data_IF_753652679411
#
_entry.id   IF_753652679411
#
_cell.length_a   1.000
_cell.length_b   1.000
_cell.length_c   1.000
_cell.angle_alpha   90.00
_cell.angle_beta   90.00
_cell.angle_gamma   90.00
#
_symmetry.space_group_name_H-M   'P 1'
#
loop_
_entity.id
_entity.type
_entity.pdbx_description
1 polymer ?
#
# COMPACT_ATOMS: atom_id res chain seq x y z
N UNK A 1 17.62 0.53 8.97
CA UNK A 1 17.70 2.25 8.86
C UNK A 1 17.55 2.30 7.38
N UNK A 2 16.93 2.77 6.91
CA UNK A 2 16.66 2.45 5.31
C UNK A 2 17.31 4.36 4.56
N UNK A 3 16.83 5.11 5.28
CA UNK A 3 16.87 6.31 4.63
C UNK A 3 18.02 7.10 5.46
N UNK A 4 18.33 7.99 4.43
CA UNK A 4 19.24 8.63 4.75
C UNK A 4 19.21 10.01 5.75
N UNK A 5 19.65 10.43 6.78
CA UNK A 5 19.39 10.64 7.39
C UNK A 5 19.12 12.30 7.72
N UNK A 6 20.02 12.62 6.40
CA UNK A 6 20.27 14.22 5.73
C UNK A 6 18.99 14.28 5.07
N UNK A 7 18.24 13.49 4.80
CA UNK A 7 17.15 13.92 3.43
C UNK A 7 16.08 14.94 4.66
N UNK A 8 15.32 15.51 4.42
CA UNK A 8 14.20 16.51 4.32
C UNK A 8 12.86 15.80 4.21
N UNK A 9 11.87 15.58 5.38
CA UNK A 9 10.35 15.57 4.85
C UNK A 9 9.82 16.34 4.28
N UNK A 10 9.23 16.26 3.18
CA UNK A 10 7.60 17.34 3.05
C UNK A 10 6.08 16.66 3.41
N UNK A 11 5.94 17.08 4.28
CA UNK A 11 4.51 16.83 4.66
C UNK A 11 3.19 17.47 4.16
N UNK A 12 3.86 18.30 2.91
CA UNK A 12 2.55 19.57 2.30
C UNK A 12 1.69 18.45 2.10
N UNK A 13 1.86 17.53 1.53
CA UNK A 13 0.90 16.52 0.67
C UNK A 13 0.20 15.34 1.65
N UNK A 14 0.62 15.76 3.17
CA UNK A 14 -0.07 15.01 4.12
C UNK A 14 -0.97 15.06 4.86
N UNK A 15 -2.31 14.41 5.21
CA UNK A 15 -2.93 15.03 6.28
C UNK A 15 -3.11 14.09 7.54
N UNK A 16 -3.47 14.52 8.64
CA UNK A 16 -3.94 13.23 9.67
C UNK A 16 -5.38 13.46 9.72
N UNK A 17 -5.48 12.81 10.66
CA UNK A 17 -7.02 12.75 11.06
C UNK A 17 -8.28 12.05 10.58
N UNK A 18 -9.33 11.38 11.16
CA UNK A 18 -10.75 10.79 11.12
C UNK A 18 -11.49 12.05 10.87
N UNK A 19 -11.89 12.02 9.70
CA UNK A 19 -13.16 13.14 9.30
C UNK A 19 -13.91 12.74 10.44
N UNK A 20 -14.82 14.17 10.94
CA UNK A 20 -16.17 14.45 11.71
C UNK A 20 -17.08 13.88 10.60
N UNK A 21 -16.98 12.46 10.55
CA UNK A 21 -18.26 11.83 10.28
C UNK A 21 -19.02 10.60 11.24
N UNK A 22 -19.96 10.91 10.66
CA UNK A 22 -20.79 9.80 12.38
C UNK A 22 -20.16 8.64 11.85
N UNK A 23 -19.11 7.89 12.37
CA UNK A 23 -18.69 6.41 13.21
C UNK A 23 -19.25 5.56 12.46
N UNK A 24 -19.62 4.55 11.80
CA UNK A 24 -20.00 3.03 12.11
C UNK A 24 -18.70 2.42 12.21
N UNK A 25 -18.69 1.98 13.39
CA UNK A 25 -17.77 0.86 14.23
C UNK A 25 -18.11 -0.57 13.65
N UNK A 26 -17.01 -0.84 12.98
CA UNK A 26 -16.94 -2.41 12.30
C UNK A 26 -15.91 -2.72 13.61
N UNK A 27 -16.84 -4.16 14.01
CA UNK A 27 -16.21 -4.98 15.03
C UNK A 27 -15.14 -5.46 15.07
N UNK A 28 -14.30 -5.38 15.77
CA UNK A 28 -12.90 -6.07 15.17
C UNK A 28 -12.87 -7.50 15.86
N UNK A 29 -12.16 -8.20 14.97
CA UNK A 29 -11.81 -9.71 15.07
C UNK A 29 -11.17 -10.32 13.53
N UNK A 30 -9.70 -11.14 13.79
CA UNK A 30 -9.84 -12.22 12.29
C UNK A 30 -10.63 -12.26 11.84
N UNK A 31 -11.96 -12.20 11.36
CA UNK A 31 -12.97 -12.22 10.58
C UNK A 31 -13.15 -11.17 9.47
N UNK A 32 -13.23 -9.94 10.43
CA UNK A 32 -13.29 -8.83 9.39
C UNK A 32 -12.91 -8.03 8.17
N UNK A 33 -11.14 -8.06 8.71
CA UNK A 33 -10.48 -7.92 7.26
C UNK A 33 -10.50 -8.64 5.92
N UNK A 34 -11.03 -10.37 6.43
CA UNK A 34 -10.90 -11.26 5.32
C UNK A 34 -12.37 -10.63 5.00
N UNK A 35 -13.45 -10.72 5.47
CA UNK A 35 -14.92 -10.34 5.14
C UNK A 35 -14.77 -9.11 4.35
N UNK A 36 -14.09 -7.33 4.74
CA UNK A 36 -14.21 -7.10 4.18
C UNK A 36 -13.51 -6.77 2.82
N UNK A 37 -12.61 -7.55 2.34
CA UNK A 37 -11.56 -7.80 1.72
C UNK A 37 -12.62 -8.48 0.56
N UNK A 38 -13.23 -9.64 1.11
CA UNK A 38 -14.36 -10.54 0.37
C UNK A 38 -15.35 -9.71 0.08
N UNK A 39 -16.03 -8.66 0.58
CA UNK A 39 -17.21 -8.39 0.04
C UNK A 39 -16.80 -7.53 -1.32
N UNK A 40 -15.55 -6.75 -0.98
CA UNK A 40 -15.12 -5.37 -1.81
C UNK A 40 -15.36 -6.62 -3.58
N UNK A 41 -14.36 -7.70 -3.31
CA UNK A 41 -13.92 -8.16 -4.49
C UNK A 41 -15.53 -9.07 -4.48
N UNK A 42 -16.62 -9.59 -3.94
CA UNK A 42 -17.58 -10.33 -4.68
C UNK A 42 -18.68 -9.75 -5.01
N UNK A 43 -18.06 -7.93 -5.12
CA UNK A 43 -19.20 -6.92 -6.04
C UNK A 43 -20.59 -6.87 -4.32
N UNK A 44 -20.56 -7.26 -3.45
CA UNK A 44 -21.36 -7.10 -2.89
C UNK A 44 -21.25 -5.21 -2.10
N UNK A 45 -22.31 -4.82 -2.13
CA UNK A 45 -22.09 -3.50 -1.31
C UNK A 45 -22.06 -3.37 -0.30
N UNK A 46 -20.45 -2.80 0.45
CA UNK A 46 -19.63 -2.60 1.48
C UNK A 46 -20.58 -2.08 2.32
N UNK A 47 -21.41 -1.28 2.04
CA UNK A 47 -22.72 -0.50 2.98
C UNK A 47 -23.80 -1.38 3.31
N UNK A 48 -24.01 -2.71 2.45
CA UNK A 48 -24.97 -3.33 2.90
C UNK A 48 -24.48 -4.57 4.26
N UNK A 49 -23.16 -4.88 3.84
CA UNK A 49 -22.16 -5.74 5.23
C UNK A 49 -22.14 -4.57 6.31
N UNK A 50 -22.36 -3.84 6.13
CA UNK A 50 -22.11 -2.43 7.17
C UNK A 50 -23.01 -1.88 7.95
N UNK A 51 -24.41 -2.34 7.42
CA UNK A 51 -25.51 -1.65 8.01
C UNK A 51 -26.11 -2.58 9.13
N UNK A 52 -25.31 -3.13 9.22
CA UNK A 52 -26.27 -3.89 10.92
C UNK A 52 -25.32 -3.70 12.28
N UNK A 53 -24.27 -2.88 11.86
CA UNK A 53 -23.38 -2.56 13.41
C UNK A 53 -24.18 -1.38 14.49
N UNK A 54 -23.59 -1.41 15.39
CA UNK A 54 -24.16 -0.57 16.95
C UNK A 54 -23.31 1.22 16.07
N UNK A 55 -23.81 2.39 16.70
CA UNK A 55 -23.22 3.00 16.45
C UNK A 55 -22.47 3.54 17.69
N UNK A 56 -21.50 4.16 17.67
CA UNK A 56 -20.02 4.36 18.85
C UNK A 56 -20.81 5.68 19.75
N UNK A 57 -20.78 5.73 20.93
CA UNK A 57 -20.90 6.85 21.38
C UNK A 57 -20.17 7.83 20.59
N UNK A 58 -20.49 9.20 21.21
CA UNK A 58 -20.16 10.61 20.81
C UNK A 58 -19.06 10.93 22.30
N UNK A 59 -18.13 11.57 21.49
CA UNK A 59 -16.99 11.83 22.31
C UNK A 59 -15.33 11.26 22.19
N UNK A 60 -15.22 10.36 21.46
CA UNK A 60 -13.58 10.05 21.01
C UNK A 60 -13.61 10.90 19.93
N UNK A 61 -12.27 11.66 20.94
CA UNK A 61 -11.19 12.41 20.20
C UNK A 61 -9.97 11.87 19.58
N UNK A 62 -10.72 11.27 18.42
CA UNK A 62 -9.50 10.98 17.16
C UNK A 62 -7.94 11.51 17.78
N UNK A 63 -6.96 10.90 17.90
CA UNK A 63 -5.93 11.74 17.96
C UNK A 63 -5.31 11.60 17.37
N UNK A 64 -5.16 12.25 16.07
CA UNK A 64 -4.54 12.73 14.89
C UNK A 64 -3.28 12.20 15.15
N UNK A 65 -2.06 11.83 13.93
CA UNK A 65 -1.01 11.87 14.15
C UNK A 65 -0.19 12.95 14.00
N UNK A 66 0.88 13.30 14.86
CA UNK A 66 2.03 14.17 15.04
C UNK A 66 3.04 14.72 14.22
N UNK A 67 2.27 14.92 12.76
CA UNK A 67 3.92 15.28 11.81
C UNK A 67 4.84 16.39 12.08
N UNK A 68 4.60 17.12 13.26
CA UNK A 68 5.35 18.05 13.56
C UNK A 68 6.82 17.48 13.87
N UNK A 69 7.45 16.56 14.28
CA UNK A 69 8.58 15.78 14.84
C UNK A 69 9.13 14.94 13.31
N UNK A 70 8.53 14.87 12.47
CA UNK A 70 8.70 14.26 10.96
C UNK A 70 9.49 15.51 10.18
N UNK A 71 10.95 15.33 10.38
CA UNK A 71 12.02 16.54 9.60
C UNK A 71 12.78 15.97 8.55
N UNK A 72 13.38 14.72 9.28
CA UNK A 72 14.05 14.82 8.17
C UNK A 72 14.42 12.90 8.61
N UNK A 73 15.28 12.12 7.40
CA UNK A 73 15.61 11.12 7.46
C UNK A 73 15.77 10.13 8.61
N UNK A 74 16.36 10.92 9.93
CA UNK A 74 17.11 9.92 11.10
C UNK A 74 15.20 10.16 11.77
N UNK A 75 14.60 10.93 11.59
CA UNK A 75 13.31 10.55 12.52
C UNK A 75 12.45 9.83 11.40
N UNK A 76 12.37 9.75 10.19
CA UNK A 76 11.85 7.96 9.57
C UNK A 76 12.15 7.17 9.57
N UNK A 77 13.70 7.09 10.20
CA UNK A 77 14.11 5.82 10.77
C UNK A 77 13.94 5.06 12.69
N UNK A 78 13.31 6.33 12.75
CA UNK A 78 12.62 5.95 13.76
C UNK A 78 11.18 6.03 14.42
N UNK A 79 10.55 7.23 13.57
CA UNK A 79 9.03 6.82 14.12
C UNK A 79 8.17 6.31 12.87
N UNK A 80 7.16 5.47 12.92
CA UNK A 80 6.59 4.93 12.00
C UNK A 80 6.14 5.64 10.68
N UNK A 81 5.28 6.56 11.37
CA UNK A 81 4.35 7.74 10.43
C UNK A 81 5.32 8.48 9.61
N UNK A 82 6.44 8.52 10.10
CA UNK A 82 7.65 9.60 9.28
C UNK A 82 8.44 8.46 8.28
N UNK A 83 8.62 7.55 8.76
CA UNK A 83 8.45 6.47 7.64
C UNK A 83 7.44 6.58 6.33
N UNK A 84 6.22 6.59 6.64
CA UNK A 84 5.24 6.65 6.18
C UNK A 84 5.26 7.71 4.99
N UNK A 85 5.85 8.90 5.69
CA UNK A 85 5.65 10.04 4.77
C UNK A 85 6.77 10.42 4.04
N UNK A 86 7.92 10.01 4.15
CA UNK A 86 9.17 10.23 3.65
C UNK A 86 9.16 8.94 2.82
N UNK A 87 8.68 8.08 2.98
CA UNK A 87 8.37 6.98 1.74
C UNK A 87 7.84 7.31 0.65
N UNK A 88 6.48 8.31 0.86
CA UNK A 88 5.89 8.96 -0.48
C UNK A 88 6.41 10.03 -0.74
N UNK A 89 7.33 10.45 -0.34
CA UNK A 89 8.37 11.80 -0.80
C UNK A 89 9.48 11.18 -1.30
N UNK A 90 9.83 9.70 -1.42
CA UNK A 90 10.60 9.21 -1.90
C UNK A 90 10.22 8.61 -3.39
N UNK A 91 9.06 8.39 -3.07
CA UNK A 91 8.07 7.50 -4.43
C UNK A 91 8.30 8.55 -5.38
N UNK A 92 7.36 9.23 -4.70
CA UNK A 92 7.19 11.30 -5.93
C UNK A 92 8.43 11.02 -6.61
N UNK A 93 9.40 11.87 -5.85
CA UNK A 93 10.59 11.71 -6.04
C UNK A 93 11.16 10.58 -7.67
N UNK A 94 11.29 9.58 -7.05
CA UNK A 94 11.31 8.47 -8.46
C UNK A 94 10.50 8.54 -9.65
N UNK A 95 9.08 8.83 -9.44
CA UNK A 95 7.87 9.02 -10.55
C UNK A 95 8.18 10.11 -11.19
N UNK A 96 8.21 11.42 -10.58
CA UNK A 96 8.73 12.49 -11.17
C UNK A 96 9.83 12.53 -12.14
N UNK A 97 10.78 11.82 -12.22
CA UNK A 97 11.86 11.31 -12.99
C UNK A 97 11.69 10.38 -13.77
N UNK A 98 10.67 9.68 -13.87
CA UNK A 98 10.24 8.24 -14.65
C UNK A 98 9.27 8.62 -15.50
N UNK A 99 7.76 9.31 -15.35
CA UNK A 99 6.56 9.41 -15.92
C UNK A 99 6.37 10.76 -16.11
N UNK A 100 6.42 11.25 -17.08
CA UNK A 100 6.14 12.70 -17.78
C UNK A 100 4.79 12.87 -17.26
N UNK A 101 4.79 13.49 -16.90
CA UNK A 101 3.59 15.01 -16.42
C UNK A 101 2.47 13.57 -15.20
N UNK A 102 4.08 12.93 -14.35
CA UNK A 102 3.42 12.44 -12.74
C UNK A 102 3.26 14.06 -11.80
N UNK A 103 1.78 13.61 -11.33
CA UNK A 103 0.96 14.68 -10.14
C UNK A 103 1.36 13.52 -8.90
N UNK A 104 2.03 14.49 -7.71
CA UNK A 104 1.64 13.79 -6.47
C UNK A 104 0.41 13.60 -5.68
N UNK A 105 0.23 12.32 -5.27
CA UNK A 105 -1.57 11.88 -4.94
C UNK A 105 -1.48 12.65 -3.26
N UNK A 106 -2.36 12.63 -2.69
CA UNK A 106 -2.20 13.06 -1.35
C UNK A 106 -2.41 11.96 -0.51
N UNK A 107 -1.91 12.19 0.90
CA UNK A 107 -1.54 11.24 1.60
C UNK A 107 -2.51 11.47 2.81
N UNK A 108 -3.38 10.29 3.43
CA UNK A 108 -3.80 10.66 5.01
C UNK A 108 -3.28 9.29 5.55
N UNK A 109 -3.19 9.93 6.92
CA UNK A 109 -2.63 8.88 8.08
C UNK A 109 -4.05 9.44 8.70
N UNK A 110 -4.68 8.24 9.36
CA UNK A 110 -5.69 7.84 10.19
C UNK A 110 -5.89 6.82 11.22
N UNK A 111 -6.28 7.11 11.94
CA UNK A 111 -6.87 5.89 12.97
C UNK A 111 -7.99 5.06 12.68
N UNK A 112 -8.30 4.04 13.24
CA UNK A 112 -9.63 3.07 13.29
C UNK A 112 -10.55 3.34 11.98
N UNK A 113 -11.38 4.58 11.74
CA UNK A 113 -11.72 5.12 10.59
C UNK A 113 -12.10 6.06 10.02
N UNK A 114 -12.08 6.41 8.47
CA UNK A 114 -12.08 7.69 7.93
C UNK A 114 -13.01 7.37 6.67
N UNK A 115 -13.55 8.75 6.36
CA UNK A 115 -14.31 8.87 5.12
C UNK A 115 -13.37 9.32 3.72
N UNK A 116 -13.54 8.47 2.69
CA UNK A 116 -12.68 8.68 1.50
C UNK A 116 -13.67 9.11 0.50
N UNK A 117 -13.07 9.55 -0.65
CA UNK A 117 -13.89 9.55 -1.95
C UNK A 117 -14.37 8.16 -2.30
N UNK A 118 -14.05 7.00 -1.94
CA UNK A 118 -14.25 6.04 -2.39
C UNK A 118 -15.57 5.82 -1.37
N UNK A 119 -15.88 6.25 -0.35
CA UNK A 119 -16.60 6.20 0.67
C UNK A 119 -15.93 5.46 2.03
N UNK A 120 -16.90 5.23 2.65
CA UNK A 120 -16.31 5.08 4.31
C UNK A 120 -15.27 3.74 4.39
N UNK A 121 -13.95 4.23 4.85
CA UNK A 121 -13.28 3.01 5.18
C UNK A 121 -12.40 3.03 6.81
N UNK A 122 -11.95 1.81 7.05
CA UNK A 122 -11.77 1.75 8.54
C UNK A 122 -10.33 0.53 8.54
N UNK A 123 -9.53 1.15 9.62
CA UNK A 123 -8.10 0.23 9.39
C UNK A 123 -8.20 -1.53 9.26
N UNK A 124 -9.31 -1.96 9.72
CA UNK A 124 -9.46 -3.39 9.26
C UNK A 124 -9.11 -3.33 7.74
N UNK A 125 -9.22 -2.37 6.70
CA UNK A 125 -9.19 -2.42 5.43
C UNK A 125 -7.59 -2.54 4.94
N UNK A 126 -6.96 -2.48 6.20
CA UNK A 126 -5.33 -2.08 5.55
C UNK A 126 -5.41 -0.52 5.24
N UNK A 127 -4.10 -0.18 4.64
CA UNK A 127 -3.28 1.29 3.60
C UNK A 127 -4.14 0.26 1.58
N UNK A 128 -4.91 2.10 1.53
CA UNK A 128 -5.11 1.78 0.22
C UNK A 128 -5.27 3.09 -0.49
N UNK A 129 -5.15 2.67 -2.21
CA UNK A 129 -5.08 4.20 -2.58
C UNK A 129 -6.63 4.67 -3.18
N UNK A 130 -7.13 5.48 -3.08
CA UNK A 130 -8.18 5.85 -3.58
C UNK A 130 -8.40 7.11 -4.96
N UNK A 131 -8.54 6.11 -6.34
CA UNK A 131 -8.67 6.85 -7.30
C UNK A 131 -9.66 8.12 -7.25
N UNK A 132 -10.65 8.50 -6.74
CA UNK A 132 -11.56 8.91 -6.76
C UNK A 132 -11.42 10.63 -6.06
N UNK A 133 -10.20 10.52 -4.90
CA UNK A 133 -9.89 11.55 -4.51
C UNK A 133 -8.31 12.06 -4.45
N UNK A 134 -7.25 10.62 -5.06
CA UNK A 134 -6.03 10.56 -5.62
C UNK A 134 -5.63 10.78 -4.40
N UNK A 135 -5.73 9.76 -3.14
CA UNK A 135 -5.61 9.48 -2.22
C UNK A 135 -4.55 8.30 -1.60
N UNK A 136 -3.69 8.33 -0.79
CA UNK A 136 -3.12 6.69 -0.31
C UNK A 136 -3.41 7.01 0.94
N UNK A 137 -4.09 6.22 1.32
CA UNK A 137 -4.66 6.19 3.38
C UNK A 137 -3.65 5.03 4.14
N UNK A 138 -3.34 5.25 5.33
CA UNK A 138 -2.44 4.37 5.82
C UNK A 138 -2.89 4.72 7.27
N UNK A 139 -3.37 3.68 8.19
CA UNK A 139 -3.25 3.56 9.82
C UNK A 139 -2.11 2.63 9.67
N UNK A 140 -1.11 3.32 10.49
CA UNK A 140 0.29 2.65 10.73
C UNK A 140 0.27 1.63 11.59
N UNK A 141 -0.74 1.56 12.25
CA UNK A 141 -1.10 -0.08 13.39
C UNK A 141 -1.43 -1.05 12.73
N UNK A 142 -1.31 -1.29 11.11
CA UNK A 142 -1.55 -2.28 10.29
C UNK A 142 -0.17 -3.02 10.36
N UNK A 143 1.06 -2.16 9.97
CA UNK A 143 2.59 -2.80 10.00
C UNK A 143 2.50 -3.88 11.11
N UNK A 144 2.29 -3.17 12.36
CA UNK A 144 2.22 -4.30 13.29
C UNK A 144 1.57 -5.41 13.02
N UNK A 145 -0.18 -5.32 12.50
CA UNK A 145 -0.64 -6.44 11.85
C UNK A 145 -0.08 -7.60 10.86
N UNK A 146 0.41 -6.53 10.03
CA UNK A 146 1.25 -7.43 8.79
C UNK A 146 2.58 -8.42 9.06
N UNK A 147 3.36 -7.74 10.47
CA UNK A 147 4.02 -8.67 11.04
C UNK A 147 3.97 -9.57 12.32
N UNK A 148 2.28 -9.86 12.75
CA UNK A 148 2.26 -10.63 14.23
C UNK A 148 0.95 -11.07 13.47
N UNK A 149 0.07 -11.17 12.52
CA UNK A 149 -0.79 -11.95 11.70
C UNK A 149 -0.16 -12.71 10.25
N UNK A 150 0.18 -11.55 9.36
CA UNK A 150 0.32 -12.41 8.61
C UNK A 150 1.90 -12.65 8.40
N UNK A 151 2.81 -12.57 9.17
CA UNK A 151 4.24 -13.25 9.61
C UNK A 151 5.07 -12.71 8.28
N UNK A 152 5.14 -11.01 8.03
CA UNK A 152 5.67 -10.41 7.59
C UNK A 152 6.66 -10.31 8.27
N UNK A 153 8.49 -10.10 7.85
CA UNK A 153 9.84 -9.64 8.75
C UNK A 153 9.12 -8.35 9.48
N UNK A 154 8.64 -7.42 9.38
CA UNK A 154 8.29 -6.35 9.62
C UNK A 154 9.42 -5.50 9.63
N UNK A 155 10.43 -5.35 8.71
CA UNK A 155 11.93 -4.74 8.85
C UNK A 155 11.25 -3.48 7.92
N UNK A 156 12.00 -2.35 7.97
CA UNK A 156 11.89 -1.10 7.87
C UNK A 156 11.10 -1.03 5.72
N UNK A 157 12.11 -1.64 5.06
CA UNK A 157 11.76 -1.67 3.65
C UNK A 157 10.23 -2.35 3.33
N UNK A 158 9.91 -3.24 4.05
CA UNK A 158 8.76 -4.28 4.32
C UNK A 158 7.61 -2.62 4.45
N UNK A 159 7.95 -1.94 5.47
CA UNK A 159 6.75 -1.15 5.70
C UNK A 159 6.33 -0.04 4.68
N UNK A 160 8.15 0.20 3.81
CA UNK A 160 8.05 1.16 2.98
C UNK A 160 7.51 0.17 1.58
N UNK A 161 7.53 -0.86 1.51
CA UNK A 161 7.37 -1.67 0.56
C UNK A 161 5.54 -1.41 0.27
N UNK A 162 5.08 -1.31 1.34
CA UNK A 162 3.62 -1.51 1.71
C UNK A 162 2.70 -0.04 0.68
N UNK A 163 3.94 1.35 1.54
CA UNK A 163 3.71 2.47 0.80
C UNK A 163 3.46 2.78 -0.74
N UNK A 164 4.65 2.33 -0.92
CA UNK A 164 5.41 2.21 -2.50
C UNK A 164 4.30 1.41 -3.48
N UNK A 165 3.68 0.23 -2.81
CA UNK A 165 2.73 -0.16 -3.47
C UNK A 165 1.41 0.30 -3.23
N UNK A 166 0.84 1.13 -2.36
CA UNK A 166 -0.19 2.01 -2.48
C UNK A 166 -0.31 3.20 -3.45
N UNK A 167 1.02 3.79 -4.17
CA UNK A 167 1.47 4.72 -4.84
C UNK A 167 1.53 4.12 -5.94
N UNK A 168 2.23 2.54 -6.49
CA UNK A 168 1.57 1.84 -7.40
C UNK A 168 0.57 1.90 -8.30
N UNK A 169 -0.73 2.21 -7.24
CA UNK A 169 -2.09 2.08 -8.15
C UNK A 169 -1.99 3.69 -7.95
N UNK A 170 -2.10 4.19 -7.55
CA UNK A 170 -1.79 6.31 -8.37
C UNK A 170 -1.24 6.20 -9.69
N UNK A 171 0.24 5.60 -9.65
CA UNK A 171 0.66 5.49 -11.29
C UNK A 171 -0.23 4.79 -11.69
N UNK A 172 -0.83 3.51 -11.63
CA UNK A 172 -1.92 2.93 -12.87
C UNK A 172 -2.88 4.00 -12.93
N UNK A 173 -3.64 4.74 -12.21
CA UNK A 173 -4.16 5.31 -11.92
C UNK A 173 -4.03 6.73 -13.11
N UNK A 174 -2.75 7.01 -13.12
CA UNK A 174 -2.30 8.05 -13.90
C UNK A 174 -2.11 7.67 -15.38
N UNK A 175 -1.70 6.57 -15.59
CA UNK A 175 -1.58 5.77 -16.65
C UNK A 175 -2.79 4.63 -17.39
N UNK A 176 -3.89 5.22 -16.62
CA UNK A 176 -5.16 4.75 -16.90
C UNK A 176 -5.55 2.51 -17.06
N UNK A 177 -4.33 2.51 -16.30
CA UNK A 177 -4.73 0.75 -16.30
C UNK A 177 -5.40 0.11 -15.40
N UNK A 178 -5.72 1.35 -14.18
CA UNK A 178 -6.64 0.58 -13.60
C UNK A 178 -8.00 -0.04 -14.20
N UNK A 179 -8.72 0.74 -15.37
CA UNK A 179 -9.20 0.44 -15.95
C UNK A 179 -9.82 -0.59 -16.76
N UNK A 180 -8.06 -1.05 -16.90
CA UNK A 180 -7.83 -2.74 -17.57
C UNK A 180 -8.66 -3.61 -16.79
N UNK A 181 -8.66 -3.17 -15.27
CA UNK A 181 -8.84 -4.88 -14.77
C UNK A 181 -10.07 -4.98 -14.69
N UNK A 182 -11.31 -4.01 -15.14
CA UNK A 182 -12.93 -4.25 -15.57
C UNK A 182 -12.96 -5.28 -16.85
N UNK A 183 -11.81 -5.47 -17.92
CA UNK A 183 -12.24 -6.07 -18.67
C UNK A 183 -11.49 -7.24 -19.00
N UNK A 184 -11.01 -7.58 -18.04
CA UNK A 184 -10.44 -8.96 -17.92
C UNK A 184 -10.81 -9.92 -17.27
N UNK A 185 -11.78 -9.46 -15.90
CA UNK A 185 -12.73 -10.29 -14.77
C UNK A 185 -12.21 -9.86 -13.66
N UNK A 186 -12.98 -10.18 -12.88
CA UNK A 186 -11.95 -9.12 -11.37
C UNK A 186 -11.57 -10.56 -10.77
N UNK A 187 -12.05 -11.60 -10.28
CA UNK A 187 -11.57 -12.65 -9.89
C UNK A 187 -10.55 -13.48 -10.60
N UNK A 188 -10.10 -14.21 -9.82
CA UNK A 188 -9.36 -15.56 -10.39
C UNK A 188 -7.83 -15.31 -10.58
N UNK A 189 -6.85 -16.32 -10.40
CA UNK A 189 -5.46 -16.28 -10.42
C UNK A 189 -5.12 -15.81 -11.79
N UNK A 190 -5.60 -15.54 -12.82
CA UNK A 190 -5.32 -14.74 -13.95
C UNK A 190 -6.81 -12.78 -14.24
N UNK A 191 -6.96 -12.98 -13.53
CA UNK A 191 -7.84 -11.80 -13.23
C UNK A 191 -7.62 -10.20 -13.13
N UNK A 192 -8.13 -9.68 -13.46
CA UNK A 192 -8.13 -7.93 -14.20
C UNK A 192 -7.05 -7.75 -12.37
N UNK A 193 -8.14 -8.31 -11.22
CA UNK A 193 -7.69 -8.07 -9.85
C UNK A 193 -6.36 -8.14 -9.25
N UNK A 194 -5.97 -9.18 -9.63
CA UNK A 194 -4.75 -10.02 -9.85
C UNK A 194 -3.28 -9.54 -10.12
N UNK A 195 -3.77 -8.81 -11.74
CA UNK A 195 -3.05 -8.20 -12.96
C UNK A 195 -2.53 -6.70 -12.08
N UNK A 196 -3.92 -6.26 -11.72
CA UNK A 196 -3.20 -4.86 -11.14
C UNK A 196 -2.23 -4.85 -9.56
N UNK A 197 -2.63 -5.90 -8.98
CA UNK A 197 -1.81 -5.84 -7.65
C UNK A 197 -0.91 -6.55 -7.94
N UNK A 198 -0.67 -7.21 -8.53
CA UNK A 198 1.16 -7.48 -9.57
C UNK A 198 1.85 -6.58 -9.81
N UNK A 199 0.84 -5.36 -11.13
CA UNK A 199 1.51 -4.20 -11.65
C UNK A 199 1.81 -3.31 -10.56
N UNK A 200 1.08 -3.13 -9.29
CA UNK A 200 1.36 -2.13 -8.28
C UNK A 200 3.11 -3.02 -7.54
N UNK A 201 3.06 -4.03 -7.16
CA UNK A 201 3.99 -4.88 -6.67
C UNK A 201 5.72 -4.80 -7.36
N UNK A 202 5.14 -4.58 -8.94
CA UNK A 202 6.28 -4.24 -9.88
C UNK A 202 6.79 -2.68 -10.14
N UNK A 203 5.81 -1.91 -10.16
CA UNK A 203 5.78 -0.23 -9.78
C UNK A 203 6.97 -0.23 -8.06
N UNK A 204 6.25 -0.65 -6.95
CA UNK A 204 7.27 -0.67 -6.05
C UNK A 204 8.57 -1.11 -6.38
N UNK A 205 8.86 -2.27 -6.39
CA UNK A 205 10.50 -2.85 -7.01
C UNK A 205 10.91 -1.60 -7.75
N UNK A 206 10.35 -1.17 -9.07
CA UNK A 206 10.69 0.29 -9.93
C UNK A 206 11.14 1.19 -8.67
N UNK A 207 10.30 2.01 -7.68
CA UNK A 207 10.97 2.71 -7.30
C UNK A 207 12.14 2.00 -5.90
N UNK A 208 12.19 0.88 -5.61
CA UNK A 208 12.99 0.59 -4.98
C UNK A 208 14.31 0.33 -5.52
N UNK A 209 14.32 0.13 -6.72
CA UNK A 209 15.54 0.44 -7.89
C UNK A 209 16.11 1.37 -7.70
N UNK A 210 15.50 2.97 -7.66
CA UNK A 210 15.88 4.06 -7.88
C UNK A 210 15.99 4.80 -6.45
N UNK A 211 15.28 4.40 -5.89
CA UNK A 211 15.35 5.25 -4.35
C UNK A 211 16.42 5.44 -3.21
N UNK A 212 17.90 4.74 -3.48
CA UNK A 212 18.92 4.76 -3.17
C UNK A 212 20.13 5.71 -4.17
N UNK A 213 19.34 6.29 -5.53
CA UNK A 213 20.32 6.78 -6.07
C UNK A 213 19.69 8.10 -6.72
N UNK A 214 18.08 8.19 -6.24
CA UNK A 214 17.36 9.61 -6.87
C UNK A 214 17.61 10.73 -5.55
N UNK A 215 18.26 11.77 -5.70
CA UNK A 215 18.44 13.03 -5.12
C UNK A 215 16.72 13.51 -4.67
N UNK A 216 17.54 14.34 -3.32
CA UNK A 216 16.11 15.64 -3.25
C UNK A 216 16.10 16.74 -4.36
N UNK A 217 15.40 17.15 -4.48
CA UNK A 217 15.53 18.51 -5.09
C UNK A 217 16.13 19.40 -4.41
N UNK A 218 17.16 20.00 -5.54
CA UNK A 218 18.09 21.00 -4.75
C UNK A 218 19.31 20.08 -3.74
N UNK A 219 19.41 19.21 -3.80
CA UNK A 219 20.50 19.11 -2.92
C UNK A 219 21.08 17.58 -3.43
N UNK A 220 22.17 17.17 -3.13
CA UNK A 220 23.06 16.02 -2.91
C UNK A 220 22.98 14.45 -2.03
N UNK A 221 21.87 14.71 -1.66
CA UNK A 221 20.97 14.05 -0.47
C UNK A 221 20.13 12.88 -1.58
N UNK A 222 20.57 11.42 -1.11
CA UNK A 222 19.59 10.44 -1.53
C UNK A 222 18.70 10.61 -0.67
N UNK A 223 17.14 10.10 -0.82
CA UNK A 223 16.08 9.32 -0.45
C UNK A 223 16.54 8.28 0.82
N UNK A 224 16.84 7.14 0.03
CA UNK A 224 17.19 5.98 0.80
C UNK A 224 19.01 5.95 1.16
N UNK A 225 19.20 5.16 1.95
CA UNK A 225 21.00 4.65 1.62
C UNK A 225 20.66 3.53 0.33
N UNK A 226 21.81 3.34 0.45
CA UNK A 226 22.02 1.77 -0.20
C UNK A 226 21.43 0.66 0.32
N UNK A 227 20.41 -0.13 -0.29
CA UNK A 227 19.33 -1.28 -0.10
C UNK A 227 20.29 -1.97 0.22
N UNK A 228 20.41 -3.46 1.23
CA UNK A 228 21.06 -4.44 1.19
C UNK A 228 20.13 -5.76 1.42
N UNK A 229 20.69 -7.00 1.25
CA UNK A 229 20.12 -7.52 0.83
C UNK A 229 18.80 -8.25 1.74
N UNK A 230 19.62 -7.54 3.19
CA UNK A 230 18.47 -7.87 4.08
C UNK A 230 17.34 -6.87 3.79
N UNK A 231 17.30 -6.04 3.20
CA UNK A 231 15.43 -4.95 3.35
C UNK A 231 15.15 -5.15 1.93
N UNK A 232 15.83 -5.31 0.90
CA UNK A 232 15.25 -6.56 0.28
C UNK A 232 14.47 -7.47 0.54
N UNK A 233 15.43 -8.68 1.31
CA UNK A 233 14.07 -9.74 1.79
C UNK A 233 13.13 -9.21 2.82
N UNK A 234 13.13 -8.19 3.58
CA UNK A 234 11.87 -7.41 4.20
C UNK A 234 11.03 -6.82 3.33
N UNK A 235 11.18 -6.44 2.17
CA UNK A 235 10.30 -6.12 1.32
C UNK A 235 9.54 -7.19 0.86
N UNK A 236 10.67 -8.11 -0.05
CA UNK A 236 9.62 -9.68 -0.29
C UNK A 236 8.51 -10.25 0.94
N UNK A 237 9.47 -10.20 2.00
CA UNK A 237 8.56 -10.96 2.94
C UNK A 237 7.26 -10.09 3.25
N UNK A 238 6.64 -8.54 3.02
CA UNK A 238 5.91 -8.09 3.13
C UNK A 238 5.10 -8.56 1.75
N UNK A 239 5.44 -8.67 0.61
CA UNK A 239 4.69 -8.78 -0.57
C UNK A 239 3.98 -9.91 -0.06
N UNK A 240 5.01 -11.36 -0.30
CA UNK A 240 4.77 -12.22 0.65
C UNK A 240 3.53 -12.95 1.31
N UNK A 241 3.59 -11.99 2.54
CA UNK A 241 2.41 -12.10 3.51
C UNK A 241 1.25 -11.96 3.05
N UNK A 242 0.88 -11.13 2.31
CA UNK A 242 -0.52 -10.77 1.99
C UNK A 242 -0.69 -11.32 0.33
N UNK A 243 -0.33 -12.32 -0.16
CA UNK A 243 -0.53 -13.32 -0.84
C UNK A 243 -1.80 -14.23 -0.41
N UNK A 244 -2.59 -14.38 -1.64
CA UNK A 244 -4.20 -15.03 -1.28
C UNK A 244 -3.97 -16.39 -1.12
N UNK A 245 -2.87 -17.03 -1.31
CA UNK A 245 -2.73 -18.28 -1.31
C UNK A 245 -2.10 -18.49 0.16
N UNK A 246 -1.16 -18.08 1.17
CA UNK A 246 -1.06 -17.38 2.20
C UNK A 246 -2.16 -17.21 3.25
N UNK A 247 -2.89 -16.28 2.68
CA UNK A 247 -4.42 -15.39 3.80
C UNK A 247 -5.59 -16.98 3.46
N UNK A 248 -5.63 -17.26 2.93
CA UNK A 248 -6.59 -18.54 2.08
C UNK A 248 -6.09 -19.80 2.90
N UNK A 249 -5.07 -20.26 3.08
CA UNK A 249 -4.34 -21.21 3.92
C UNK A 249 -4.38 -21.46 5.28
N UNK A 250 -4.26 -19.47 5.87
CA UNK A 250 -4.23 -19.50 7.21
C UNK A 250 -5.72 -19.41 7.68
N UNK A 251 -6.85 -18.88 6.36
CA UNK A 251 -7.52 -18.90 7.48
C UNK A 251 -8.61 -20.02 7.43
N UNK A 252 -8.50 -20.79 6.19
CA UNK A 252 -9.82 -22.21 6.01
C UNK A 252 -8.42 -23.47 5.78
N UNK A 253 -7.86 -23.22 6.10
CA UNK A 253 -6.69 -24.28 5.67
C UNK A 253 -6.38 -24.75 4.10
N UNK A 254 -6.96 -24.58 3.05
CA UNK A 254 -7.26 -24.72 1.66
C UNK A 254 -6.76 -23.66 0.72
N UNK A 255 -6.39 -23.68 -0.65
CA UNK A 255 -6.19 -22.56 -1.64
C UNK A 255 -7.25 -22.93 -2.51
N UNK A 256 -7.95 -21.66 -2.57
CA UNK A 256 -8.87 -21.72 -3.71
C UNK A 256 -8.14 -20.49 -5.10
N UNK A 257 -7.69 -21.11 -6.41
CA UNK A 257 -7.29 -19.88 -6.67
C UNK A 257 -8.31 -19.37 -8.05
N UNK A 258 -9.36 -19.63 -8.26
CA UNK A 258 -10.32 -19.27 -8.41
C UNK A 258 -10.88 -17.78 -8.12
N UNK A 259 -10.99 -17.70 -6.56
CA UNK A 259 -11.18 -16.58 -5.58
C UNK A 259 -10.07 -15.40 -4.85
N UNK A 260 -8.87 -15.95 -6.38
CA UNK A 260 -7.79 -14.69 -5.76
C UNK A 260 -7.98 -13.29 -6.23
N UNK A 261 -7.39 -11.98 -5.92
CA UNK A 261 -8.07 -11.06 -5.94
C UNK A 261 -6.33 -10.11 -6.00
N UNK A 262 -5.37 -10.53 -5.09
CA UNK A 262 -3.92 -10.04 -5.01
C UNK A 262 -2.87 -10.79 -6.26
N UNK A 263 -3.47 -11.94 -6.02
CA UNK A 263 -2.34 -13.05 -6.54
C UNK A 263 -1.22 -14.11 -5.44
N UNK A 264 -0.52 -15.16 -5.83
CA UNK A 264 0.22 -15.55 -4.88
C UNK A 264 1.12 -15.21 -4.13
N UNK A 265 2.04 -15.30 -3.03
CA UNK A 265 2.82 -15.68 -2.74
C UNK A 265 4.21 -15.30 -3.56
N UNK A 266 4.53 -15.98 -4.05
CA UNK A 266 5.38 -16.13 -5.17
C UNK A 266 5.25 -15.14 -6.45
N UNK A 267 4.12 -14.88 -6.99
CA UNK A 267 3.94 -13.87 -8.12
C UNK A 267 4.08 -12.79 -7.74
N UNK A 268 3.62 -12.17 -6.65
CA UNK A 268 4.19 -11.22 -5.85
C UNK A 268 5.61 -10.71 -5.57
N UNK A 269 6.41 -11.89 -5.39
CA UNK A 269 7.70 -11.41 -4.88
C UNK A 269 8.52 -11.37 -6.41
N UNK A 270 7.27 -12.00 -7.43
CA UNK A 270 8.45 -11.97 -8.63
C UNK A 270 7.97 -10.78 -9.32
N UNK A 271 7.14 -10.40 -9.39
CA UNK A 271 6.80 -8.90 -9.78
C UNK A 271 7.53 -7.87 -9.29
N UNK A 272 7.78 -7.88 -7.63
CA UNK A 272 8.32 -6.54 -7.43
C UNK A 272 9.92 -6.74 -7.42
N UNK A 273 10.38 -8.25 -7.58
CA UNK A 273 12.04 -8.54 -7.94
C UNK A 273 11.75 -8.14 -9.56
N UNK A 274 10.90 -7.86 -10.24
CA UNK A 274 10.84 -7.91 -11.62
C UNK A 274 11.36 -6.35 -11.70
N UNK A 275 10.24 -5.63 -10.97
CA UNK A 275 10.49 -4.15 -11.03
C UNK A 275 11.92 -3.60 -10.36
N UNK A 276 12.62 -4.42 -9.25
CA UNK A 276 13.50 -3.99 -8.40
C UNK A 276 14.86 -4.52 -9.71
N UNK A 277 14.68 -5.09 -9.86
CA UNK A 277 16.46 -5.84 -10.92
C UNK A 277 16.28 -4.92 -12.54
N UNK A 278 14.92 -4.51 -12.65
CA UNK A 278 15.36 -3.67 -14.23
C UNK A 278 15.01 -2.31 -14.05
N UNK A 279 14.26 -1.73 -13.11
CA UNK A 279 13.99 -0.26 -12.99
C UNK A 279 13.12 -0.08 -13.98
N UNK A 280 12.77 -0.52 -14.85
CA UNK A 280 11.89 -0.10 -16.06
C UNK A 280 10.18 -0.41 -15.82
N UNK A 281 9.74 0.23 -16.17
CA UNK A 281 8.16 0.59 -15.82
C UNK A 281 7.90 -0.19 -16.61
N UNK A 282 8.16 -0.46 -18.11
CA UNK A 282 7.67 -1.34 -19.19
C UNK A 282 7.32 -2.57 -19.00
N UNK A 283 8.51 -2.98 -18.07
CA UNK A 283 8.74 -4.49 -17.75
C UNK A 283 7.15 -5.22 -16.86
N UNK A 284 6.52 -3.96 -16.22
CA UNK A 284 5.63 -3.94 -15.13
C UNK A 284 4.11 -4.12 -15.87
N UNK A 285 4.14 -4.65 -17.50
CA UNK A 285 3.30 -5.00 -18.05
C UNK A 285 2.25 -6.43 -17.30
N UNK A 286 1.71 -6.40 -16.70
CA UNK A 286 1.08 -7.71 -16.01
C UNK A 286 -0.31 -7.52 -16.95
N UNK A 287 -0.66 -6.90 -17.90
CA UNK A 287 -1.60 -7.19 -18.64
C UNK A 287 -2.03 -7.55 -19.68
N UNK A 288 -0.56 -7.48 -20.18
CA UNK A 288 0.08 -8.44 -21.16
C UNK A 288 0.42 -9.61 -21.40
N UNK A 289 1.45 -9.89 -19.95
CA UNK A 289 2.09 -10.99 -19.28
C UNK A 289 0.58 -12.48 -19.74
N UNK A 290 1.41 -13.51 -20.40
CA UNK A 290 0.61 -14.78 -20.76
C UNK A 290 0.72 -15.37 -19.41
N UNK A 291 1.74 -15.45 -18.58
CA UNK A 291 1.82 -16.04 -17.21
C UNK A 291 2.37 -15.35 -16.31
N UNK A 292 1.50 -14.76 -15.23
CA UNK A 292 2.11 -14.38 -13.76
C UNK A 292 3.11 -15.08 -13.26
N UNK A 293 2.90 -16.13 -13.04
CA UNK A 293 4.35 -16.34 -11.68
C UNK A 293 4.90 -18.16 -12.55
#
# INVERSE_FOLDING_TARGET
>A
MTFNEGMQIDTSTTSTGGGRGRGIAIGGGLGGLVVVLLAVFLGVDPGQVISQQPALPPGAEQSGYDLSKCRTGADANEYVECRVVATGNSVDGVWENLLKGYTRPKMMLFKNNVNTGCGPASSDMGPFYCPVDQTAYFDTDFFQVLKDQFGSSGGPLAQEYVVAHEYGHHVQDLLGDLGKAQGAGAQGAGGGGVRTELQADCYAGVWAHFAAITKQPGTDVTYLKPLTDKDIADALSAAASVGDDRIQKQATGRVNPEQWTHGSAAERQKWFTTGYQTGDPKQCNTFAARDLG
#
